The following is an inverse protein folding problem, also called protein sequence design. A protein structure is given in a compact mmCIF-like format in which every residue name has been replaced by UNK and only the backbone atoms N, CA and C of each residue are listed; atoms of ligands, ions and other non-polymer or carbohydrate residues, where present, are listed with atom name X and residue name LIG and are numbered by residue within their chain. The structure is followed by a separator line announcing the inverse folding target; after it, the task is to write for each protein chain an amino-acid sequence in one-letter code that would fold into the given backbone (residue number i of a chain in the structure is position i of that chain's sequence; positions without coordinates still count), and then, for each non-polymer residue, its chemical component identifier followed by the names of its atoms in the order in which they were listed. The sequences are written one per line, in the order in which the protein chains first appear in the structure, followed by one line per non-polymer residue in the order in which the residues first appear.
data_IF_892791405824
#
_entry.id   IF_892791405824
#
_cell.length_a   1.000
_cell.length_b   1.000
_cell.length_c   1.000
_cell.angle_alpha   90.00
_cell.angle_beta   90.00
_cell.angle_gamma   90.00
#
_symmetry.space_group_name_H-M   'P 1'
#
loop_
_entity.id
_entity.type
_entity.pdbx_description
1 polymer ?
#
# COMPACT_ATOMS: atom_id res chain seq x y z
N UNK A 1 63.09 11.51 -14.89
CA UNK A 1 62.50 11.73 -15.96
C UNK A 1 62.48 11.31 -17.45
N UNK A 2 61.37 10.88 -17.86
CA UNK A 2 60.28 11.36 -17.87
C UNK A 2 59.19 10.62 -17.96
N UNK A 3 57.70 10.98 -17.02
CA UNK A 3 56.68 9.94 -17.56
C UNK A 3 55.89 10.75 -18.56
N UNK A 4 55.39 9.92 -19.46
CA UNK A 4 53.75 10.18 -20.51
C UNK A 4 52.64 9.22 -20.76
N UNK A 5 51.84 9.30 -19.21
CA UNK A 5 50.69 8.68 -19.74
C UNK A 5 49.90 8.61 -21.16
N UNK A 6 49.03 7.70 -21.35
CA UNK A 6 47.68 7.54 -22.01
C UNK A 6 47.84 7.14 -23.03
N UNK A 7 46.87 6.65 -23.43
CA UNK A 7 45.32 5.83 -23.67
C UNK A 7 45.22 4.71 -24.48
N UNK A 8 44.53 4.13 -24.16
CA UNK A 8 43.71 2.58 -24.70
C UNK A 8 42.32 2.26 -24.05
N UNK A 9 41.34 2.77 -24.78
CA UNK A 9 40.30 2.71 -23.94
C UNK A 9 39.13 1.87 -24.78
N UNK A 10 39.37 0.35 -24.19
CA UNK A 10 38.64 -0.70 -23.74
C UNK A 10 38.24 -1.10 -22.52
N UNK A 11 36.92 -0.37 -22.59
CA UNK A 11 35.64 -1.26 -21.62
C UNK A 11 34.60 -0.45 -21.94
N UNK A 12 33.87 -1.15 -22.56
CA UNK A 12 32.27 -1.13 -21.92
C UNK A 12 31.28 0.67 -21.61
N UNK A 13 31.12 0.98 -22.60
CA UNK A 13 29.60 1.84 -22.30
C UNK A 13 28.74 1.15 -20.97
N UNK A 14 28.70 1.21 -20.08
CA UNK A 14 27.75 0.95 -19.28
C UNK A 14 26.66 2.32 -19.45
N UNK A 15 25.60 2.01 -20.44
CA UNK A 15 24.65 2.67 -20.18
C UNK A 15 24.10 2.79 -19.37
N UNK A 16 24.47 3.57 -17.82
CA UNK A 16 23.80 3.94 -16.64
C UNK A 16 22.64 4.55 -17.31
N UNK A 17 21.76 4.19 -17.98
CA UNK A 17 20.65 4.97 -17.71
C UNK A 17 20.68 5.50 -16.02
N UNK A 18 21.01 6.16 -16.07
CA UNK A 18 20.25 6.96 -14.54
C UNK A 18 19.46 6.45 -14.34
N UNK A 19 18.76 5.89 -13.35
CA UNK A 19 17.30 6.15 -13.20
C UNK A 19 17.14 7.49 -12.74
N UNK A 20 15.46 7.66 -13.86
CA UNK A 20 14.84 8.63 -13.79
C UNK A 20 14.19 8.45 -12.19
N UNK A 21 14.85 8.22 -11.12
CA UNK A 21 14.53 8.25 -9.49
C UNK A 21 13.56 9.45 -9.75
N UNK A 22 12.28 9.29 -9.81
CA UNK A 22 10.92 10.16 -9.32
C UNK A 22 11.10 10.24 -7.77
N UNK A 23 11.57 11.16 -7.37
CA UNK A 23 12.00 11.56 -5.62
C UNK A 23 10.22 11.16 -5.21
N UNK A 24 9.28 9.84 -5.06
CA UNK A 24 8.71 9.26 -4.77
C UNK A 24 8.55 9.36 -3.16
N UNK A 25 8.07 10.11 -2.36
CA UNK A 25 8.31 9.39 -0.54
C UNK A 25 6.62 9.02 -0.06
N UNK A 26 6.61 7.95 0.21
CA UNK A 26 4.98 7.50 1.20
C UNK A 26 5.49 8.04 2.47
N UNK A 27 4.49 8.78 2.76
CA UNK A 27 4.34 9.30 3.91
C UNK A 27 2.91 8.92 4.79
N UNK A 28 3.08 8.80 5.85
CA UNK A 28 1.86 8.04 7.07
C UNK A 28 0.98 8.97 7.18
N UNK A 29 -0.41 8.75 6.95
CA UNK A 29 -1.14 9.79 7.06
C UNK A 29 -2.32 9.43 7.84
N UNK A 30 -2.56 9.56 8.63
CA UNK A 30 -3.95 9.59 9.37
C UNK A 30 -4.23 7.60 9.50
N UNK A 31 -5.06 7.48 8.67
CA UNK A 31 -5.91 6.21 8.56
C UNK A 31 -5.60 5.70 6.93
N UNK A 32 -3.91 6.39 6.80
CA UNK A 32 -3.72 5.85 5.26
C UNK A 32 -2.45 5.93 5.02
N UNK A 33 -1.72 6.36 3.52
CA UNK A 33 -0.67 6.87 3.15
C UNK A 33 -0.66 7.66 1.76
N UNK A 34 0.20 8.53 2.20
CA UNK A 34 0.15 9.09 0.68
C UNK A 34 1.58 9.17 0.01
N UNK A 35 1.08 9.54 -1.48
CA UNK A 35 2.75 9.41 -1.81
C UNK A 35 3.05 10.55 -2.57
N UNK A 36 4.13 11.28 -1.86
CA UNK A 36 4.53 12.84 -2.55
C UNK A 36 5.77 12.66 -3.15
N UNK A 37 5.57 13.61 -5.49
CA UNK A 37 6.25 13.66 -5.82
C UNK A 37 6.93 15.33 -5.59
N UNK A 38 7.46 15.31 -7.33
CA UNK A 38 8.08 16.80 -7.20
C UNK A 38 7.35 17.67 -7.25
N UNK A 39 6.27 17.41 -7.45
CA UNK A 39 4.57 18.31 -7.95
C UNK A 39 4.32 18.33 -6.77
N UNK A 40 3.76 18.02 -5.93
CA UNK A 40 3.07 17.83 -4.37
C UNK A 40 2.13 15.99 -4.36
N UNK A 41 1.21 15.79 -3.78
CA UNK A 41 0.90 14.80 -3.54
C UNK A 41 0.39 13.94 -5.02
N UNK A 42 0.54 12.72 -5.03
CA UNK A 42 0.93 11.81 -6.97
C UNK A 42 -0.37 10.79 -6.54
N UNK A 43 -0.12 10.11 -5.06
CA UNK A 43 -1.33 9.17 -4.39
C UNK A 43 -1.80 9.31 -3.06
N UNK A 44 -2.73 8.27 -3.36
CA UNK A 44 -3.33 8.10 -1.86
C UNK A 44 -3.73 6.52 -1.49
N UNK A 45 -3.51 6.28 -0.69
CA UNK A 45 -4.64 4.76 0.06
C UNK A 45 -5.12 5.35 1.53
N UNK A 46 -6.23 5.35 1.74
CA UNK A 46 -7.30 5.23 3.01
C UNK A 46 -7.86 3.82 2.86
N UNK A 47 -7.93 4.22 4.38
CA UNK A 47 -8.65 2.68 5.08
C UNK A 47 -9.75 3.58 6.15
N UNK A 48 -10.62 2.43 6.25
CA UNK A 48 -11.14 3.38 7.75
C UNK A 48 -11.27 2.17 8.65
N UNK A 49 -11.30 2.03 9.92
CA UNK A 49 -11.62 1.01 11.05
C UNK A 49 -13.29 0.68 11.33
N UNK A 50 -13.88 -0.55 10.39
CA UNK A 50 -15.12 -1.31 10.57
C UNK A 50 -15.13 -1.89 12.58
N UNK A 51 -14.49 -1.80 12.81
CA UNK A 51 -14.36 -2.33 14.40
C UNK A 51 -12.94 -2.76 15.11
N UNK A 52 -13.28 -2.94 16.07
CA UNK A 52 -11.42 -3.09 16.87
C UNK A 52 -10.68 -4.23 16.27
N UNK A 53 -11.27 -5.08 15.14
CA UNK A 53 -10.20 -6.10 14.81
C UNK A 53 -10.13 -5.67 13.25
N UNK A 54 -10.97 -4.89 12.96
CA UNK A 54 -11.25 -5.28 11.07
C UNK A 54 -10.70 -3.64 10.25
N UNK A 55 -10.30 -3.52 9.52
CA UNK A 55 -10.03 -1.91 8.72
C UNK A 55 -10.39 -2.43 7.19
N UNK A 56 -11.20 -1.35 6.85
CA UNK A 56 -11.65 -1.25 5.74
C UNK A 56 -11.30 -0.49 4.37
N UNK A 57 -10.44 -0.77 3.44
CA UNK A 57 -9.59 -0.06 2.26
C UNK A 57 -10.58 0.15 1.60
N UNK A 58 -11.17 1.65 1.94
CA UNK A 58 -12.37 2.51 0.62
C UNK A 58 -11.60 3.27 -0.59
N UNK A 59 -10.33 3.55 -0.37
CA UNK A 59 -9.81 3.97 -2.05
C UNK A 59 -8.66 3.89 -1.87
N UNK A 60 -7.95 4.01 -2.85
CA UNK A 60 -6.80 3.73 -3.62
C UNK A 60 -6.22 4.97 -4.89
N UNK A 61 -6.17 5.88 -4.95
CA UNK A 61 -6.13 6.45 -5.74
C UNK A 61 -4.38 6.98 -6.41
N UNK A 62 -3.73 7.01 -7.44
CA UNK A 62 -2.63 7.69 -7.90
C UNK A 62 -2.79 8.63 -9.51
N UNK A 63 -2.35 9.35 -9.30
CA UNK A 63 -2.34 10.43 -10.73
C UNK A 63 -1.63 9.54 -11.78
N UNK A 64 -1.88 9.92 -12.93
CA UNK A 64 -1.14 9.91 -14.44
C UNK A 64 0.07 10.86 -13.98
N UNK A 65 1.39 9.70 -14.38
CA UNK A 65 1.19 8.80 -15.09
C UNK A 65 1.62 7.36 -13.77
N UNK A 66 1.30 7.94 -12.76
CA UNK A 66 1.57 6.76 -11.81
C UNK A 66 0.48 5.50 -11.29
N UNK A 67 -0.58 5.94 -11.98
CA UNK A 67 -1.72 5.00 -11.75
C UNK A 67 -1.42 3.71 -12.85
N UNK A 68 -2.10 2.63 -12.41
CA UNK A 68 -1.72 1.05 -12.85
C UNK A 68 -0.19 1.41 -12.76
N UNK A 69 0.35 1.82 -12.10
CA UNK A 69 2.22 1.14 -11.93
C UNK A 69 2.12 0.50 -10.52
N UNK A 70 3.17 -0.61 -10.42
CA UNK A 70 3.72 -0.95 -9.06
C UNK A 70 3.14 -0.24 -7.47
N UNK A 71 3.09 1.48 -7.96
CA UNK A 71 3.41 1.82 -6.38
C UNK A 71 1.84 1.69 -6.02
N UNK A 72 0.65 1.22 -6.84
CA UNK A 72 -0.56 1.11 -6.18
C UNK A 72 -0.41 0.04 -5.36
N UNK A 73 0.39 -1.14 -5.54
CA UNK A 73 0.08 -1.87 -4.74
C UNK A 73 1.41 -1.59 -3.80
N UNK A 74 2.05 -1.03 -4.05
CA UNK A 74 3.75 -0.90 -2.70
C UNK A 74 2.66 -0.25 -1.61
N UNK A 75 1.36 0.87 -1.84
CA UNK A 75 0.35 1.44 -0.69
C UNK A 75 -0.50 0.15 -0.15
N UNK A 76 -0.83 -0.69 -1.15
CA UNK A 76 -1.35 -1.85 -0.33
C UNK A 76 -1.27 -2.56 0.54
N UNK A 77 0.10 -3.06 0.24
CA UNK A 77 1.23 -3.58 0.55
C UNK A 77 1.61 -3.60 2.15
N UNK A 78 1.72 -1.97 2.35
CA UNK A 78 2.26 -1.03 3.68
C UNK A 78 0.32 -0.78 4.42
N UNK A 79 -0.62 -1.02 3.55
CA UNK A 79 -1.29 -0.94 4.65
C UNK A 79 -1.74 -2.54 5.03
N UNK A 80 -1.60 -3.44 4.54
CA UNK A 80 -1.39 -5.12 4.51
C UNK A 80 -0.20 -5.20 6.08
N UNK A 81 0.99 -4.63 5.42
CA UNK A 81 1.89 -4.99 6.71
C UNK A 81 1.85 -4.03 8.04
N UNK A 82 0.95 -3.27 7.89
CA UNK A 82 0.67 -2.91 9.40
C UNK A 82 -0.86 -3.53 9.57
N UNK A 83 -1.71 -3.56 8.77
CA UNK A 83 -3.22 -4.39 9.87
C UNK A 83 -2.27 -5.96 9.88
N UNK A 84 -1.54 -6.58 9.36
CA UNK A 84 -0.51 -7.82 9.74
C UNK A 84 0.07 -7.59 11.36
N UNK A 85 0.86 -6.62 11.29
CA UNK A 85 1.53 -6.24 12.62
C UNK A 85 0.69 -6.14 13.82
N UNK A 86 -0.51 -5.35 13.68
CA UNK A 86 -1.48 -5.08 14.72
C UNK A 86 -2.56 -6.00 14.60
N UNK A 87 -2.21 -7.25 14.55
CA UNK A 87 -3.43 -8.35 13.82
C UNK A 87 -4.75 -7.82 13.61
N UNK A 88 -5.04 -6.86 12.68
CA UNK A 88 -6.09 -6.54 11.89
C UNK A 88 -6.34 -7.41 10.80
N UNK A 89 -7.76 -7.77 10.60
CA UNK A 89 -8.19 -8.19 8.66
C UNK A 89 -8.14 -6.75 8.72
N UNK A 90 -8.49 -7.44 7.38
CA UNK A 90 -8.53 -6.36 6.26
C UNK A 90 -9.72 -6.44 5.24
N UNK A 91 -11.03 -6.14 5.17
CA UNK A 91 -11.86 -5.51 3.48
C UNK A 91 -11.52 -4.85 2.81
N UNK A 92 -11.07 -5.65 1.80
CA UNK A 92 -10.81 -4.61 0.52
C UNK A 92 -12.01 -4.20 -0.40
N UNK A 93 -12.67 -3.11 0.28
CA UNK A 93 -13.68 -2.22 -0.50
C UNK A 93 -13.33 -1.46 -1.56
N UNK A 94 -12.26 -0.98 -1.81
CA UNK A 94 -12.07 -0.34 -2.86
C UNK A 94 -11.79 -1.45 -4.24
N UNK A 95 -12.13 -1.63 -5.49
CA UNK A 95 -12.13 -2.58 -6.64
C UNK A 95 -11.00 -2.97 -6.95
N UNK A 96 -10.02 -2.18 -6.87
CA UNK A 96 -8.33 -2.51 -6.86
C UNK A 96 -7.59 -3.66 -6.03
N UNK A 97 -8.27 -3.10 -4.66
CA UNK A 97 -7.81 -3.73 -3.56
C UNK A 97 -8.17 -5.31 -3.89
N UNK A 98 -9.73 -5.32 -3.83
CA UNK A 98 -10.35 -6.77 -3.91
C UNK A 98 -9.87 -7.51 -4.81
N UNK A 99 -9.22 -7.07 -5.91
CA UNK A 99 -8.81 -7.65 -7.45
C UNK A 99 -7.37 -7.87 -7.08
N UNK A 100 -6.74 -7.48 -6.10
CA UNK A 100 -5.58 -7.59 -5.73
C UNK A 100 -5.12 -8.46 -4.54
N UNK A 101 -6.65 -8.72 -3.92
CA UNK A 101 -7.11 -10.00 -2.69
C UNK A 101 -7.19 -10.86 -3.16
N UNK A 102 -8.09 -10.88 -4.89
CA UNK A 102 -8.28 -12.40 -4.98
C UNK A 102 -7.39 -13.13 -5.75
N UNK A 103 -6.17 -11.87 -6.56
CA UNK A 103 -5.31 -12.49 -7.13
C UNK A 103 -3.99 -13.30 -6.41
N UNK A 104 -3.38 -12.58 -5.51
CA UNK A 104 -2.54 -12.63 -4.84
C UNK A 104 -3.09 -13.08 -3.34
N UNK A 105 -2.22 -14.38 -2.91
CA UNK A 105 -2.56 -15.26 -2.23
C UNK A 105 -1.67 -14.77 -0.59
N UNK A 106 -0.95 -13.98 -0.62
CA UNK A 106 0.12 -13.50 0.23
C UNK A 106 -1.19 -12.25 0.82
N UNK A 107 -1.90 -12.20 0.70
CA UNK A 107 -3.23 -11.36 1.01
C UNK A 107 -4.18 -12.28 2.08
N UNK A 108 -3.80 -13.41 1.57
CA UNK A 108 -5.18 -14.59 2.48
C UNK A 108 -5.21 -14.45 4.33
N UNK A 109 -4.19 -14.48 4.86
CA UNK A 109 -4.08 -14.08 6.22
C UNK A 109 -4.54 -12.71 7.31
N UNK A 110 -4.41 -11.61 6.42
CA UNK A 110 -5.28 -10.57 6.56
C UNK A 110 -6.35 -10.46 5.70
N UNK A 111 -6.90 -11.20 4.66
CA UNK A 111 -8.03 -10.75 4.05
C UNK A 111 -9.37 -11.58 5.01
N UNK A 112 -10.11 -10.45 5.22
CA UNK A 112 -11.52 -10.57 6.02
C UNK A 112 -12.24 -11.23 4.84
N UNK A 113 -12.85 -12.05 4.96
CA UNK A 113 -13.60 -12.62 3.54
C UNK A 113 -15.32 -12.30 4.12
N UNK A 114 -15.54 -11.98 5.11
CA UNK A 114 -16.65 -11.22 5.87
C UNK A 114 -17.54 -11.01 5.22
N UNK A 115 -18.95 -11.83 4.37
CA UNK A 115 -20.26 -11.05 4.25
C UNK A 115 -21.05 -10.81 5.48
N UNK A 116 -19.98 -9.87 6.53
CA UNK A 116 -21.01 -9.25 7.15
C UNK A 116 -21.92 -7.92 7.29
N UNK A 117 -23.25 -8.35 6.61
CA UNK A 117 -24.46 -8.31 7.55
C UNK A 117 -24.27 -7.90 8.50
N UNK A 118 -24.59 -6.47 8.70
CA UNK A 118 -24.33 -5.37 9.84
C UNK A 118 -25.48 -6.46 11.12
N UNK A 119 -25.67 -7.15 10.88
CA UNK A 119 -26.44 -8.13 12.32
C UNK A 119 -25.92 -8.47 13.47
N UNK A 120 -26.14 -7.72 14.44
CA UNK A 120 -26.06 -7.46 15.93
C UNK A 120 -25.18 -7.83 16.49
N UNK A 121 -24.49 -7.03 16.83
CA UNK A 121 -24.34 -7.01 18.41
C UNK A 121 -24.05 -5.99 19.12
N UNK A 122 -25.29 -5.51 19.10
CA UNK A 122 -25.29 -4.57 20.49
C UNK A 122 -26.23 -5.09 20.87
N UNK A 123 -25.81 -6.26 21.65
CA UNK A 123 -26.31 -7.31 22.68
C UNK A 123 -25.94 -6.01 24.03
N UNK A 124 -27.27 -5.29 24.47
CA UNK A 124 -27.28 -4.76 25.76
C UNK A 124 -28.40 -5.80 26.61
N UNK A 125 -27.53 -6.11 27.50
CA UNK A 125 -27.60 -6.63 28.73
C UNK A 125 -28.55 -7.62 29.26
N UNK A 126 -28.21 -9.08 30.07
CA UNK A 126 -28.62 -9.84 30.67
C UNK A 126 -29.49 -8.93 31.67
N UNK A 127 -30.55 -8.89 31.93
CA UNK A 127 -30.71 -9.13 33.77
C UNK A 127 -32.27 -9.64 33.59
N UNK A 128 -32.05 -10.89 33.85
CA UNK A 128 -32.87 -11.80 34.89
C UNK A 128 -32.66 -11.57 36.26
N UNK A 129 -33.86 -10.89 36.72
CA UNK A 129 -33.30 -10.78 37.99
C UNK A 129 -35.69 -10.32 38.34
N UNK A 130 -35.91 -12.09 39.21
CA UNK A 130 -36.86 -11.94 40.06
C UNK A 130 -38.31 -11.32 39.81
#
# INVERSE_FOLDING_TARGET
MTERNRTGNDDVIVQRQEPIETELEIEKQGNGFIVRGIGGQVGEISYKLADVGTWVIDRIHMDAPYNGTELERQLLDLVVEEARDKGRKIIPSAPYALEQFKENAEYDDVWERSEKEFSDTYSSNSVSSS
#
